data_IF_452462577169
#
_entry.id   IF_452462577169
#
_cell.length_a   1.000
_cell.length_b   1.000
_cell.length_c   1.000
_cell.angle_alpha   90.00
_cell.angle_beta   90.00
_cell.angle_gamma   90.00
#
_symmetry.space_group_name_H-M   'P 1'
#
loop_
_entity.id
_entity.type
_entity.pdbx_description
1 polymer ?
#
# COMPACT_ATOMS: atom_id res chain seq x y z
N UNK A 1 -4.93 -7.33 -3.19
CA UNK A 1 -3.30 -7.37 -3.51
C UNK A 1 -2.95 -6.57 -1.57
N UNK A 2 -1.92 -7.21 -0.64
CA UNK A 2 -1.25 -6.79 0.11
C UNK A 2 0.21 -6.83 0.22
N UNK A 3 1.18 -5.67 0.20
CA UNK A 3 2.41 -5.40 0.72
C UNK A 3 2.76 -5.24 1.65
N UNK A 4 4.05 -6.38 1.76
CA UNK A 4 4.68 -5.74 3.52
C UNK A 4 5.39 -4.89 3.84
N UNK A 5 5.16 -4.34 4.41
CA UNK A 5 6.12 -3.00 4.73
C UNK A 5 6.67 -3.00 6.30
N UNK A 6 7.59 -2.40 6.44
CA UNK A 6 8.56 -1.86 7.45
C UNK A 6 7.40 -0.86 7.96
N UNK A 7 7.41 -0.68 9.56
CA UNK A 7 6.15 0.32 10.12
C UNK A 7 5.78 1.83 10.35
N UNK A 8 7.51 2.36 9.42
CA UNK A 8 8.05 3.48 9.42
C UNK A 8 6.56 4.73 8.75
N UNK A 9 6.39 5.57 9.07
CA UNK A 9 5.93 6.68 7.93
C UNK A 9 5.61 6.61 6.42
N UNK A 10 6.52 6.35 6.01
CA UNK A 10 6.95 6.03 4.80
C UNK A 10 7.49 4.85 4.54
N UNK A 11 6.97 2.99 4.16
CA UNK A 11 7.71 2.44 4.69
C UNK A 11 8.65 2.38 3.33
N UNK A 12 9.53 1.17 3.57
CA UNK A 12 10.35 0.46 3.18
C UNK A 12 9.82 -1.14 2.60
N UNK A 13 9.92 -2.05 1.50
CA UNK A 13 9.19 -3.20 1.17
C UNK A 13 9.92 -4.00 1.11
N UNK A 14 9.36 -5.46 1.68
CA UNK A 14 9.92 -6.56 1.74
C UNK A 14 10.00 -7.17 0.53
N UNK A 15 10.95 -7.48 0.11
CA UNK A 15 11.18 -8.43 -1.41
C UNK A 15 10.81 -10.01 -0.94
N UNK A 16 10.95 -11.04 -1.97
CA UNK A 16 10.70 -12.06 -1.84
C UNK A 16 11.83 -13.30 -1.08
N UNK A 17 12.61 -12.96 -0.79
CA UNK A 17 13.69 -13.18 -0.11
C UNK A 17 14.00 -12.38 1.13
N UNK A 18 12.64 -11.78 1.35
CA UNK A 18 12.54 -11.26 3.24
C UNK A 18 13.34 -9.95 3.43
N UNK A 19 14.11 -9.38 2.19
CA UNK A 19 15.24 -8.62 2.67
C UNK A 19 14.24 -7.23 2.72
N UNK A 20 14.32 -5.74 3.23
CA UNK A 20 13.95 -4.73 2.75
C UNK A 20 14.73 -4.17 1.85
N UNK A 21 14.05 -3.21 1.15
CA UNK A 21 14.42 -2.24 0.09
C UNK A 21 13.52 -0.79 0.13
N UNK A 22 14.40 -0.11 0.28
CA UNK A 22 13.82 1.41 0.13
C UNK A 22 13.35 2.08 -1.19
N UNK A 23 12.27 1.83 -1.34
CA UNK A 23 11.65 2.24 -2.90
C UNK A 23 11.30 4.17 -3.11
N UNK A 24 11.62 4.49 -3.42
CA UNK A 24 11.48 5.84 -3.60
C UNK A 24 9.99 6.09 -4.61
N UNK A 25 8.64 6.25 -3.44
CA UNK A 25 7.32 6.61 -4.56
C UNK A 25 6.96 7.82 -4.57
N UNK A 26 6.23 8.24 -5.42
CA UNK A 26 4.85 9.40 -5.37
C UNK A 26 4.03 9.19 -4.47
N UNK A 27 4.78 9.75 -3.26
CA UNK A 27 3.76 9.97 -2.05
C UNK A 27 2.79 11.38 -2.55
N UNK A 28 1.37 11.28 -2.60
CA UNK A 28 0.49 12.47 -2.09
C UNK A 28 0.21 12.92 -0.62
N UNK A 29 -0.10 14.23 0.13
CA UNK A 29 -0.82 14.31 1.14
C UNK A 29 -2.59 14.11 0.92
N UNK A 30 -2.66 14.22 0.24
CA UNK A 30 -4.20 14.35 -0.26
C UNK A 30 -4.69 13.59 -1.21
N UNK A 31 -5.71 12.94 -1.24
CA UNK A 31 -6.64 12.08 -1.88
C UNK A 31 -8.35 12.35 -2.01
N UNK A 32 -8.95 12.36 -3.03
CA UNK A 32 -10.16 12.49 -3.46
C UNK A 32 -10.98 10.95 -3.30
N UNK A 33 -11.61 10.53 -2.49
CA UNK A 33 -12.60 9.16 -2.80
C UNK A 33 -14.03 9.30 -3.28
N UNK A 34 -14.01 9.37 -4.39
CA UNK A 34 -15.09 9.31 -5.03
C UNK A 34 -16.44 8.14 -4.42
N UNK A 35 -17.63 8.68 -4.19
CA UNK A 35 -18.41 7.72 -3.93
C UNK A 35 -20.33 8.00 -4.45
N UNK A 36 -20.45 7.36 -5.58
CA UNK A 36 -21.45 7.72 -6.15
C UNK A 36 -22.25 6.82 -5.32
N UNK A 37 -23.92 7.09 -4.54
CA UNK A 37 -25.16 6.92 -4.11
C UNK A 37 -25.93 6.18 -4.78
N UNK A 38 -27.14 5.46 -4.62
CA UNK A 38 -28.26 5.02 -5.21
C UNK A 38 -28.67 6.39 -5.84
N UNK A 39 -28.73 7.36 -5.39
CA UNK A 39 -29.57 8.34 -6.12
C UNK A 39 -28.43 8.71 -7.43
N UNK A 40 -27.65 8.44 -7.62
CA UNK A 40 -26.42 9.01 -8.58
C UNK A 40 -25.87 10.30 -7.96
N UNK A 41 -26.04 10.71 -6.60
CA UNK A 41 -24.95 11.63 -5.96
C UNK A 41 -23.56 11.36 -6.03
N UNK A 42 -22.98 12.38 -6.24
CA UNK A 42 -21.44 11.94 -6.11
C UNK A 42 -20.92 12.22 -5.02
N UNK A 43 -20.56 12.15 -4.20
CA UNK A 43 -19.61 12.41 -2.68
C UNK A 43 -18.49 12.24 -2.97
N UNK A 44 -17.52 13.66 -2.88
CA UNK A 44 -16.10 13.16 -2.73
C UNK A 44 -15.38 13.44 -1.15
N UNK A 45 -15.07 12.62 -0.95
CA UNK A 45 -13.85 13.02 0.80
C UNK A 45 -12.75 13.04 0.69
N UNK A 46 -12.75 13.89 0.86
CA UNK A 46 -11.63 14.00 1.03
C UNK A 46 -10.55 13.54 2.04
N UNK A 47 -9.45 13.03 2.00
CA UNK A 47 -8.48 12.04 3.04
C UNK A 47 -7.12 12.78 2.36
N UNK A 48 -7.17 13.58 3.89
CA UNK A 48 -5.57 13.77 4.09
C UNK A 48 -4.93 13.12 5.02
N UNK A 49 -3.90 12.47 4.48
CA UNK A 49 -2.45 11.78 5.24
C UNK A 49 -1.19 12.56 5.49
N UNK A 50 -0.57 11.94 6.63
CA UNK A 50 0.41 12.35 7.45
C UNK A 50 1.19 11.15 7.07
N UNK A 51 1.09 10.01 6.90
CA UNK A 51 1.91 8.53 6.82
C UNK A 51 1.00 8.29 5.09
N UNK A 52 2.15 7.28 4.83
CA UNK A 52 1.94 6.53 3.60
C UNK A 52 0.66 5.92 3.33
N UNK A 53 -0.29 5.35 4.15
CA UNK A 53 -1.12 4.66 4.09
C UNK A 53 -2.28 5.39 5.05
N UNK A 54 -3.29 6.20 5.11
CA UNK A 54 -4.73 6.40 6.14
C UNK A 54 -6.08 5.58 5.46
N UNK A 55 -6.59 5.45 6.36
CA UNK A 55 -7.80 4.62 6.33
C UNK A 55 -7.91 3.51 4.94
N UNK A 56 -6.85 2.95 5.63
CA UNK A 56 -6.56 1.47 4.57
C UNK A 56 -5.97 1.64 3.08
N UNK A 57 -6.11 3.43 2.47
CA UNK A 57 -5.48 3.98 1.54
C UNK A 57 -4.42 3.80 1.09
N UNK A 58 -3.71 3.68 0.06
CA UNK A 58 -2.36 4.15 -0.16
C UNK A 58 -2.29 5.14 -0.48
N UNK A 59 -1.41 6.06 -0.03
CA UNK A 59 -1.28 7.81 -0.50
C UNK A 59 -0.14 7.85 -1.74
N UNK A 60 0.20 7.20 -2.28
CA UNK A 60 0.50 7.35 -3.41
C UNK A 60 -0.11 8.24 -4.67
N UNK A 61 0.64 8.72 -5.01
CA UNK A 61 -0.49 9.62 -6.68
C UNK A 61 -1.03 8.74 -7.55
N UNK A 62 -0.16 7.87 -8.05
CA UNK A 62 -0.99 6.69 -8.77
C UNK A 62 -0.33 5.10 -8.60
N UNK A 63 -1.75 4.42 -7.76
CA UNK A 63 -1.05 3.16 -7.74
C UNK A 63 -0.66 1.94 -8.44
N UNK A 64 -0.52 2.39 -10.07
CA UNK A 64 -0.24 1.35 -11.45
C UNK A 64 1.34 1.49 -11.60
N UNK A 65 1.45 2.80 -11.53
CA UNK A 65 3.00 3.35 -11.47
C UNK A 65 3.46 3.18 -10.39
N UNK A 66 3.26 3.23 -9.19
CA UNK A 66 3.96 2.17 -8.11
C UNK A 66 4.10 1.25 -7.87
N UNK A 67 3.10 0.03 -8.13
CA UNK A 67 3.26 -1.28 -8.32
C UNK A 67 4.54 -1.50 -9.56
N UNK A 68 4.54 -0.76 -10.69
CA UNK A 68 5.48 -0.87 -11.79
C UNK A 68 6.28 -0.36 -11.29
N UNK A 69 7.07 0.77 -10.25
CA UNK A 69 8.00 0.40 -9.69
C UNK A 69 8.79 -0.28 -8.82
N UNK A 70 7.89 -0.75 -8.24
CA UNK A 70 7.94 -2.29 -7.11
C UNK A 70 8.01 -3.16 -7.40
N UNK A 71 7.46 -3.65 -8.71
CA UNK A 71 8.04 -4.42 -9.66
C UNK A 71 9.14 -4.78 -10.56
N UNK A 72 9.64 -3.62 -10.20
CA UNK A 72 11.47 -3.16 -11.52
C UNK A 72 12.06 -3.31 -10.44
N UNK A 73 12.04 -3.05 -8.86
CA UNK A 73 12.76 -3.30 -7.58
C UNK A 73 12.80 -4.89 -7.24
N UNK A 74 12.14 -5.72 -8.00
CA UNK A 74 11.21 -7.43 -7.95
C UNK A 74 10.51 -7.33 -6.37
N UNK A 75 9.85 -5.93 -5.78
CA UNK A 75 8.79 -6.36 -4.73
C UNK A 75 8.13 -6.25 -5.47
N UNK A 76 6.86 -7.26 -4.86
CA UNK A 76 5.68 -8.26 -5.39
C UNK A 76 4.35 -8.28 -4.12
N UNK A 77 3.25 -8.14 -4.44
CA UNK A 77 2.10 -7.68 -3.48
C UNK A 77 1.42 -9.37 -3.32
N UNK A 78 1.67 -9.74 -2.35
CA UNK A 78 0.47 -10.54 -1.74
C UNK A 78 -0.97 -10.72 -2.15
N UNK A 79 -1.46 -12.13 -2.81
CA UNK A 79 -2.58 -12.14 -2.67
C UNK A 79 -3.53 -11.97 -1.83
N UNK A 80 -3.22 -12.61 -0.65
CA UNK A 80 -4.43 -12.84 0.66
C UNK A 80 -3.56 -11.73 1.86
N UNK A 81 -4.28 -11.74 2.78
CA UNK A 81 -3.09 -10.92 4.07
C UNK A 81 -2.62 -12.76 5.05
N UNK A 82 -3.20 -13.65 4.39
CA UNK A 82 -3.16 -15.02 5.31
C UNK A 82 -1.30 -15.74 4.78
N UNK A 83 -1.64 -15.15 3.19
CA UNK A 83 -0.21 -15.38 2.31
C UNK A 83 1.12 -14.43 3.10
N UNK A 84 0.46 -13.05 3.18
CA UNK A 84 1.96 -12.31 3.70
C UNK A 84 2.14 -12.38 5.32
N UNK A 85 1.33 -13.58 5.55
CA UNK A 85 1.16 -13.90 7.49
C UNK A 85 2.44 -14.92 8.05
N UNK A 86 1.93 -16.09 6.32
CA UNK A 86 2.87 -17.03 6.55
C UNK A 86 3.99 -16.61 5.76
N UNK A 87 4.22 -16.16 5.04
CA UNK A 87 5.75 -15.53 4.61
C UNK A 87 6.36 -14.79 5.68
N UNK A 88 6.10 -13.64 6.43
CA UNK A 88 6.65 -13.08 7.76
C UNK A 88 6.72 -13.63 9.32
N UNK A 89 5.82 -14.96 9.09
CA UNK A 89 6.24 -15.74 9.77
C UNK A 89 7.37 -16.98 9.11
N UNK A 90 7.41 -17.32 8.17
CA UNK A 90 8.85 -17.96 7.48
C UNK A 90 10.41 -17.44 7.99
N UNK A 91 10.13 -16.30 7.56
CA UNK A 91 11.18 -15.45 7.64
C UNK A 91 11.53 -14.43 8.43
N UNK A 92 10.78 -14.92 9.54
CA UNK A 92 11.04 -14.07 10.75
C UNK A 92 11.11 -12.75 11.08
N UNK A 93 10.72 -12.33 10.13
CA UNK A 93 10.03 -10.82 10.04
C UNK A 93 9.59 -10.19 11.26
N UNK A 94 9.79 -8.55 12.02
CA UNK A 94 9.56 -8.51 12.89
C UNK A 94 9.75 -6.59 12.66
N UNK A 95 8.57 -6.23 13.50
CA UNK A 95 8.24 -4.80 12.94
C UNK A 95 7.64 -4.50 11.92
N UNK A 96 6.88 -5.06 11.12
CA UNK A 96 6.56 -5.17 9.73
C UNK A 96 4.91 -4.61 9.90
N UNK A 97 3.96 -4.05 8.90
CA UNK A 97 2.48 -3.73 8.45
C UNK A 97 2.19 -4.14 7.26
N UNK A 98 1.14 -4.14 7.00
CA UNK A 98 0.29 -4.69 5.71
C UNK A 98 -0.19 -3.39 5.47
N UNK A 99 0.52 -3.27 4.13
CA UNK A 99 -0.18 -2.41 3.34
C UNK A 99 -1.34 -2.62 2.05
N UNK A 100 -2.23 -2.46 2.28
CA UNK A 100 -3.57 -3.02 1.22
C UNK A 100 -3.31 -2.10 0.16
N UNK A 101 -3.58 -2.47 -1.21
CA UNK A 101 -3.51 -2.32 -2.58
C UNK A 101 -5.09 -2.55 -3.14
N UNK A 102 -5.45 -1.22 -2.70
CA UNK A 102 -6.77 -0.35 -2.95
C UNK A 102 -6.89 0.46 -4.04
N UNK A 103 -7.41 0.35 -5.41
CA UNK A 103 -7.54 1.16 -6.24
C UNK A 103 -9.22 1.88 -5.62
N UNK A 104 -8.88 3.36 -5.40
CA UNK A 104 -10.29 4.34 -5.45
C UNK A 104 -10.78 4.51 -6.78
N UNK A 105 -11.66 4.31 -7.17
CA UNK A 105 -12.38 4.88 -8.19
C UNK A 105 -13.42 6.09 -7.58
#
# INVERSE_FOLDING_TARGET
MIYLVSAHKYPSFFTPQGNLVDVVLSYDTTKCSSTVNECGEVSCREIKATTAVCDDVWMVKNVDSAIETLNDHGVYPFKTKQDAKNFAKHHGLVGFRYLPVKRLI
#
